data_IF_874419951823
#
_entry.id   IF_874419951823
#
_cell.length_a   1.000
_cell.length_b   1.000
_cell.length_c   1.000
_cell.angle_alpha   90.00
_cell.angle_beta   90.00
_cell.angle_gamma   90.00
#
_symmetry.space_group_name_H-M   'P 1'
#
loop_
_entity.id
_entity.type
_entity.pdbx_description
1 polymer ?
#
# COMPACT_ATOMS: atom_id res chain seq x y z
N UNK A 1 -1.11 -12.95 0.94
CA UNK A 1 0.17 -12.69 0.56
C UNK A 1 0.63 -12.13 1.81
N UNK A 2 2.16 -12.44 2.01
CA UNK A 2 2.74 -11.56 3.55
C UNK A 2 2.72 -10.24 3.42
N UNK A 3 2.96 -9.90 4.15
CA UNK A 3 3.05 -8.11 4.41
C UNK A 3 4.52 -7.64 4.01
N UNK A 4 5.55 -8.24 4.42
CA UNK A 4 7.23 -7.91 4.19
C UNK A 4 6.88 -8.27 2.80
N UNK A 5 6.76 -9.31 1.67
CA UNK A 5 7.12 -9.51 1.02
C UNK A 5 5.85 -8.02 -0.09
N UNK A 6 5.29 -7.83 0.40
CA UNK A 6 4.79 -6.84 -0.25
C UNK A 6 5.01 -6.09 -0.39
N UNK A 7 5.73 -5.39 1.03
CA UNK A 7 6.74 -4.35 1.53
C UNK A 7 7.99 -4.30 0.43
N UNK A 8 9.01 -5.27 0.47
CA UNK A 8 9.72 -5.26 -0.52
C UNK A 8 9.88 -4.91 -1.67
N UNK A 9 8.65 -6.08 -2.15
CA UNK A 9 8.79 -5.60 -3.88
C UNK A 9 8.37 -4.56 -3.82
N UNK A 10 7.52 -3.62 -3.15
CA UNK A 10 6.54 -2.65 -3.70
C UNK A 10 7.79 -1.68 -3.72
N UNK A 11 8.70 -1.52 -2.56
CA UNK A 11 9.75 0.02 -2.47
C UNK A 11 10.78 -0.43 -3.91
N UNK A 12 11.23 -1.52 -4.25
CA UNK A 12 11.55 -2.14 -5.64
C UNK A 12 11.00 -1.26 -6.80
N UNK A 13 9.93 -1.38 -7.04
CA UNK A 13 9.11 -1.18 -8.07
C UNK A 13 8.73 0.17 -8.37
N UNK A 14 8.48 0.96 -6.89
CA UNK A 14 8.11 2.45 -6.66
C UNK A 14 8.84 2.68 -6.49
N UNK A 15 10.39 2.55 -6.95
CA UNK A 15 11.99 3.00 -6.98
C UNK A 15 11.59 3.50 -7.94
N UNK A 16 11.06 2.91 -9.10
CA UNK A 16 11.45 3.13 -10.59
C UNK A 16 10.42 4.05 -11.10
N UNK A 17 10.50 4.76 -12.18
CA UNK A 17 9.56 5.50 -13.03
C UNK A 17 8.08 5.47 -12.99
N UNK A 18 7.07 6.11 -13.38
CA UNK A 18 6.00 5.88 -13.52
C UNK A 18 5.18 4.77 -14.41
N UNK A 19 6.23 5.23 -15.77
CA UNK A 19 5.99 4.09 -16.84
C UNK A 19 6.57 2.81 -16.50
N UNK A 20 6.99 2.84 -15.56
CA UNK A 20 7.75 1.25 -15.70
C UNK A 20 6.44 0.92 -14.67
N UNK A 21 6.27 1.45 -13.75
CA UNK A 21 5.79 0.70 -12.53
C UNK A 21 4.18 0.52 -13.23
N UNK A 22 3.62 1.56 -13.83
CA UNK A 22 2.61 1.04 -14.77
C UNK A 22 2.19 -0.05 -15.45
N UNK A 23 3.63 -0.30 -16.21
CA UNK A 23 3.47 -1.39 -17.08
C UNK A 23 3.78 -2.98 -16.38
N UNK A 24 5.09 -2.85 -15.43
CA UNK A 24 5.29 -4.52 -14.68
C UNK A 24 4.41 -4.47 -13.92
N UNK A 25 2.95 -3.65 -12.68
CA UNK A 25 2.90 -3.99 -11.75
C UNK A 25 1.89 -5.44 -11.60
N UNK A 26 1.22 -5.73 -13.02
CA UNK A 26 0.48 -6.91 -12.41
C UNK A 26 1.59 -8.13 -12.67
N UNK A 27 2.36 -8.22 -13.71
CA UNK A 27 3.54 -9.48 -13.97
C UNK A 27 4.23 -9.25 -12.68
N UNK A 28 4.05 -8.35 -11.90
CA UNK A 28 5.05 -8.47 -10.19
C UNK A 28 3.78 -8.98 -9.46
N UNK A 29 2.80 -8.65 -9.25
CA UNK A 29 1.76 -9.45 -8.32
C UNK A 29 1.67 -10.80 -8.75
N UNK A 30 1.45 -11.26 -10.04
CA UNK A 30 1.57 -12.20 -10.29
C UNK A 30 2.76 -13.21 -10.19
N UNK A 31 4.08 -12.74 -10.65
CA UNK A 31 5.46 -13.62 -9.94
C UNK A 31 5.39 -13.76 -8.35
N UNK A 32 4.90 -12.88 -7.34
CA UNK A 32 4.75 -13.13 -5.72
C UNK A 32 3.98 -13.77 -5.84
N UNK A 33 2.76 -13.91 -6.45
CA UNK A 33 2.36 -14.71 -6.17
C UNK A 33 1.82 -16.49 -6.33
N UNK A 34 2.99 -16.48 -7.58
CA UNK A 34 3.44 -17.72 -8.30
C UNK A 34 4.80 -17.99 -7.08
N UNK A 35 5.44 -17.01 -6.47
CA UNK A 35 6.40 -17.71 -5.79
C UNK A 35 6.17 -17.99 -4.26
N UNK A 36 5.31 -17.60 -4.00
CA UNK A 36 4.15 -17.70 -2.77
C UNK A 36 3.98 -19.25 -3.19
N UNK A 37 3.33 -19.48 -3.93
CA UNK A 37 2.37 -20.85 -3.90
C UNK A 37 3.21 -21.87 -4.35
N UNK A 38 4.10 -21.66 -4.80
CA UNK A 38 5.55 -22.72 -4.88
C UNK A 38 5.92 -22.83 -3.40
N UNK A 39 6.49 -22.15 -2.98
CA UNK A 39 7.03 -22.08 -1.69
C UNK A 39 5.99 -22.62 -0.93
N UNK A 40 4.56 -22.47 -0.65
CA UNK A 40 3.90 -23.27 0.24
C UNK A 40 3.94 -24.76 -0.03
N UNK A 41 3.65 -25.12 -1.21
CA UNK A 41 3.63 -26.18 -2.01
C UNK A 41 4.59 -26.63 -1.89
N UNK A 42 6.04 -26.78 -1.80
CA UNK A 42 7.48 -27.17 -1.45
C UNK A 42 7.60 -27.21 -0.13
N UNK A 43 7.16 -26.36 0.85
CA UNK A 43 7.07 -26.61 2.29
C UNK A 43 6.12 -27.88 2.70
N UNK A 44 5.11 -28.28 2.38
CA UNK A 44 4.09 -29.10 2.45
C UNK A 44 4.42 -30.78 1.73
N UNK A 45 5.18 -30.58 0.75
CA UNK A 45 5.73 -31.39 -0.24
C UNK A 45 6.77 -32.03 0.95
N UNK A 46 8.09 -31.23 1.44
CA UNK A 46 8.81 -31.54 2.56
C UNK A 46 8.60 -31.91 3.84
N UNK A 47 7.25 -31.22 4.61
CA UNK A 47 7.03 -32.16 5.85
C UNK A 47 6.44 -33.17 5.31
N UNK A 48 5.65 -33.74 4.41
CA UNK A 48 5.08 -35.19 4.19
C UNK A 48 6.40 -35.85 3.76
N UNK A 49 7.42 -35.14 3.49
CA UNK A 49 8.73 -36.44 2.61
C UNK A 49 9.37 -36.22 4.30
N UNK A 50 9.77 -35.65 4.83
CA UNK A 50 10.36 -36.01 6.67
C UNK A 50 9.40 -36.76 6.91
N UNK A 51 8.16 -36.76 7.18
CA UNK A 51 7.15 -37.69 8.02
C UNK A 51 7.27 -39.28 7.53
N UNK A 52 7.43 -38.98 6.20
CA UNK A 52 7.35 -40.49 5.57
C UNK A 52 9.02 -41.07 5.51
N UNK A 53 10.26 -40.06 5.55
CA UNK A 53 11.63 -40.76 5.71
C UNK A 53 11.72 -40.88 7.42
N UNK A 54 11.18 -40.69 8.62
CA UNK A 54 11.27 -41.29 9.74
C UNK A 54 11.36 -42.85 9.62
N UNK A 55 10.44 -43.44 8.70
CA UNK A 55 10.18 -45.00 8.80
C UNK A 55 11.50 -45.65 8.36
N UNK A 56 12.44 -45.23 7.36
CA UNK A 56 13.79 -45.92 7.39
C UNK A 56 14.54 -45.53 7.73
N UNK A 57 15.26 -46.36 8.51
CA UNK A 57 16.97 -46.31 9.12
C UNK A 57 17.94 -45.86 8.69
N UNK A 58 17.63 -45.82 7.37
CA UNK A 58 19.03 -45.54 6.73
C UNK A 58 18.95 -44.04 6.20
N UNK A 59 18.16 -43.25 6.27
CA UNK A 59 17.67 -41.80 6.39
C UNK A 59 18.15 -40.84 7.28
N UNK A 60 18.73 -39.83 6.55
CA UNK A 60 19.61 -38.61 7.62
C UNK A 60 17.95 -38.06 7.34
N UNK A 61 17.69 -38.21 8.97
CA UNK A 61 16.49 -37.18 9.26
C UNK A 61 16.83 -36.14 10.47
N UNK A 62 18.20 -35.78 10.43
CA UNK A 62 18.80 -34.81 11.32
C UNK A 62 17.62 -33.09 10.72
N UNK A 63 17.19 -32.38 11.75
CA UNK A 63 17.01 -31.38 11.41
C UNK A 63 17.70 -30.64 10.54
N UNK A 64 18.39 -30.61 10.39
CA UNK A 64 20.12 -29.47 9.63
C UNK A 64 19.85 -30.37 8.12
N UNK A 65 19.75 -31.58 7.89
CA UNK A 65 19.88 -31.84 6.86
C UNK A 65 18.21 -31.34 5.98
N UNK A 66 17.63 -31.53 6.71
CA UNK A 66 16.18 -31.28 6.17
C UNK A 66 15.88 -30.28 6.09
N UNK A 67 16.39 -28.76 6.59
CA UNK A 67 16.36 -28.10 6.59
C UNK A 67 17.28 -27.46 5.49
N UNK A 68 18.24 -27.49 5.50
CA UNK A 68 18.84 -27.18 3.97
C UNK A 68 18.46 -27.59 2.58
N UNK A 69 17.84 -28.79 3.30
CA UNK A 69 17.51 -29.00 1.64
C UNK A 69 16.49 -28.34 1.08
N UNK A 70 15.35 -27.86 2.13
CA UNK A 70 14.12 -27.51 2.15
C UNK A 70 14.64 -25.55 1.61
N UNK A 71 15.80 -25.52 2.31
CA UNK A 71 16.14 -24.14 2.20
C UNK A 71 16.79 -23.77 0.48
N UNK A 72 17.44 -25.25 0.24
CA UNK A 72 17.90 -25.12 -1.24
C UNK A 72 17.37 -24.94 -2.55
N UNK A 73 15.97 -25.52 -1.87
CA UNK A 73 14.86 -26.00 -3.18
C UNK A 73 13.77 -24.79 -3.09
N UNK A 74 13.40 -24.00 -2.24
CA UNK A 74 12.77 -22.79 -2.11
C UNK A 74 13.53 -22.04 -2.92
N UNK A 75 15.00 -21.81 -2.23
CA UNK A 75 15.63 -20.68 -3.42
C UNK A 75 15.21 -21.37 -4.28
N UNK A 76 15.61 -22.27 -5.67
CA UNK A 76 15.67 -22.55 -6.99
C UNK A 76 14.59 -22.29 -7.42
N UNK A 77 13.28 -23.20 -6.48
CA UNK A 77 12.24 -22.69 -7.11
C UNK A 77 11.73 -21.78 -7.22
N UNK A 78 11.95 -20.41 -6.25
CA UNK A 78 11.25 -19.46 -6.70
C UNK A 78 12.36 -18.55 -7.55
N UNK A 79 13.66 -18.67 -7.73
CA UNK A 79 14.65 -18.47 -8.91
C UNK A 79 14.00 -18.97 -10.15
N UNK A 80 13.41 -19.73 -10.38
CA UNK A 80 12.63 -20.05 -11.42
C UNK A 80 11.26 -19.29 -12.23
N UNK A 81 10.96 -19.47 -10.53
CA UNK A 81 9.68 -18.82 -10.63
C UNK A 81 9.31 -17.20 -11.13
N UNK A 82 10.59 -16.35 -10.68
CA UNK A 82 10.75 -14.99 -11.23
C UNK A 82 12.15 -15.16 -12.67
N UNK A 83 12.18 -16.25 -13.55
CA UNK A 83 12.92 -16.06 -14.55
C UNK A 83 11.49 -16.23 -15.96
N UNK A 84 10.67 -16.87 -15.32
CA UNK A 84 9.35 -16.92 -16.49
C UNK A 84 8.66 -15.85 -16.37
N UNK A 85 9.03 -14.81 -15.47
CA UNK A 85 8.77 -13.18 -15.71
C UNK A 85 10.13 -12.52 -16.65
N UNK A 86 10.85 -12.81 -16.91
CA UNK A 86 12.05 -11.86 -17.95
C UNK A 86 11.84 -11.04 -18.96
N UNK A 87 11.16 -11.94 -19.77
CA UNK A 87 10.04 -10.90 -20.74
C UNK A 87 9.60 -10.02 -20.82
N UNK A 88 9.16 -9.89 -19.43
CA UNK A 88 8.01 -8.57 -19.09
C UNK A 88 8.49 -7.61 -18.03
N UNK A 89 9.53 -7.88 -16.89
CA UNK A 89 10.21 -7.26 -16.33
C UNK A 89 11.55 -6.86 -16.34
N UNK A 90 12.14 -5.72 -16.87
CA UNK A 90 13.25 -5.07 -16.79
C UNK A 90 14.53 -5.92 -15.78
N UNK A 91 15.55 -6.29 -16.73
CA UNK A 91 16.63 -7.16 -16.25
C UNK A 91 16.82 -6.58 -14.60
N UNK A 92 17.36 -5.31 -14.41
CA UNK A 92 17.93 -4.59 -13.17
C UNK A 92 16.28 -5.22 -12.33
N UNK A 93 15.59 -4.80 -12.15
CA UNK A 93 14.03 -4.50 -11.42
C UNK A 93 13.99 -6.28 -11.58
N UNK A 94 14.17 -7.31 -12.13
CA UNK A 94 13.87 -8.53 -11.76
C UNK A 94 14.85 -9.27 -11.33
N UNK A 95 16.31 -8.97 -11.44
CA UNK A 95 17.16 -9.42 -9.98
C UNK A 95 16.88 -9.17 -9.09
N UNK A 96 16.39 -7.57 -8.66
CA UNK A 96 16.23 -7.38 -7.24
C UNK A 96 15.27 -7.51 -6.54
N UNK A 97 14.27 -7.96 -7.30
CA UNK A 97 12.79 -8.38 -7.15
C UNK A 97 13.42 -9.87 -6.87
N UNK A 98 13.98 -11.25 -7.35
CA UNK A 98 14.46 -12.11 -7.29
C UNK A 98 15.02 -12.32 -6.18
N UNK A 99 16.12 -11.49 -6.03
CA UNK A 99 17.12 -11.59 -4.78
C UNK A 99 15.78 -11.68 -3.57
N UNK A 100 15.34 -10.30 -3.65
CA UNK A 100 14.55 -9.86 -2.25
C UNK A 100 13.75 -11.10 -2.14
N UNK A 101 12.83 -12.07 -2.97
CA UNK A 101 11.76 -12.56 -2.98
C UNK A 101 12.23 -13.82 -2.61
N UNK A 102 13.67 -14.31 -2.47
CA UNK A 102 14.52 -15.24 -2.53
C UNK A 102 15.25 -15.33 -1.01
N UNK A 103 15.31 -13.69 -0.47
CA UNK A 103 15.33 -13.28 0.94
C UNK A 103 14.69 -13.60 1.73
N UNK A 104 13.10 -13.17 1.54
CA UNK A 104 12.44 -12.91 2.43
C UNK A 104 11.68 -14.76 2.53
N UNK A 105 11.46 -15.23 1.27
CA UNK A 105 10.90 -16.59 1.47
C UNK A 105 11.66 -17.93 1.58
N UNK A 106 13.01 -17.44 0.95
CA UNK A 106 13.90 -19.00 1.17
C UNK A 106 15.00 -19.07 1.56
N UNK A 107 15.73 -17.70 2.36
CA UNK A 107 17.20 -17.41 3.01
C UNK A 107 17.86 -17.15 4.46
N UNK A 108 16.96 -16.30 4.58
CA UNK A 108 16.78 -15.64 5.88
C UNK A 108 16.54 -16.05 7.22
N UNK A 109 15.52 -16.89 7.56
CA UNK A 109 14.59 -17.30 8.67
C UNK A 109 15.63 -16.43 9.79
N UNK A 110 16.33 -14.87 9.53
CA UNK A 110 16.37 -13.97 10.58
C UNK A 110 14.82 -13.86 11.41
N UNK A 111 14.84 -14.33 12.47
CA UNK A 111 13.78 -13.94 13.07
C UNK A 111 13.55 -12.30 13.34
N UNK A 112 12.14 -12.38 12.70
CA UNK A 112 11.64 -11.11 11.62
C UNK A 112 11.96 -10.13 12.81
N UNK A 113 13.42 -9.31 12.23
CA UNK A 113 14.30 -8.49 12.93
C UNK A 113 12.67 -7.48 13.15
N UNK A 114 13.16 -7.62 14.76
CA UNK A 114 11.84 -7.14 15.70
C UNK A 114 11.34 -5.84 15.20
N UNK A 115 9.86 -5.80 14.24
CA UNK A 115 9.55 -4.15 13.74
C UNK A 115 9.28 -3.28 15.14
N UNK A 116 10.31 -2.45 15.27
CA UNK A 116 10.76 -1.74 16.31
C UNK A 116 9.16 -1.56 16.83
N UNK A 117 9.20 -1.91 18.59
CA UNK A 117 7.90 -1.55 19.06
C UNK A 117 8.07 -0.45 19.43
N UNK A 118 7.17 0.30 19.10
CA UNK A 118 6.80 1.32 19.62
C UNK A 118 6.79 2.73 17.78
N UNK A 119 6.74 2.20 17.23
CA UNK A 119 6.17 3.65 16.47
C UNK A 119 5.04 4.38 17.23
N UNK A 120 5.76 5.95 17.92
CA UNK A 120 4.66 6.14 19.03
C UNK A 120 3.70 6.98 18.16
N UNK A 121 3.89 7.08 16.49
CA UNK A 121 3.30 8.00 15.88
C UNK A 121 2.71 6.81 14.34
N UNK A 122 1.48 7.00 13.78
CA UNK A 122 0.93 7.22 12.81
C UNK A 122 0.82 7.83 12.00
N UNK A 123 0.58 7.53 10.74
CA UNK A 123 0.21 8.79 9.76
C UNK A 123 -1.02 8.32 8.62
N UNK A 124 -1.77 9.10 8.75
CA UNK A 124 -3.50 9.18 8.34
C UNK A 124 -3.25 9.56 7.05
N UNK A 125 -3.92 9.03 5.49
CA UNK A 125 -4.12 10.07 4.27
C UNK A 125 -5.29 10.04 4.18
N UNK A 126 -6.12 11.03 4.60
CA UNK A 126 -7.35 11.31 3.62
C UNK A 126 -7.43 11.93 2.18
N UNK A 127 -8.68 11.04 1.54
CA UNK A 127 -8.35 11.71 0.03
C UNK A 127 -9.86 11.69 -0.47
N UNK A 128 -9.85 12.53 -1.11
CA UNK A 128 -11.28 12.69 -2.03
C UNK A 128 -11.16 13.49 -3.32
N UNK A 129 -12.21 12.47 -4.21
CA UNK A 129 -11.85 13.58 -5.55
C UNK A 129 -13.47 14.53 -5.84
N UNK A 130 -13.27 15.62 -6.60
CA UNK A 130 -14.15 15.95 -7.03
C UNK A 130 -14.61 16.15 -8.74
N UNK A 131 -15.50 16.47 -9.31
CA UNK A 131 -15.90 16.59 -10.47
C UNK A 131 -17.02 17.27 -10.83
N UNK A 132 -16.44 17.87 -11.23
CA UNK A 132 -17.80 19.33 -12.17
C UNK A 132 -18.65 18.55 -13.47
N UNK A 133 -19.93 18.33 -12.95
CA UNK A 133 -20.69 17.95 -14.29
C UNK A 133 -20.58 18.66 -15.71
N UNK A 134 -20.50 20.02 -15.67
CA UNK A 134 -20.02 20.36 -16.62
C UNK A 134 -18.62 20.73 -17.29
N UNK A 135 -17.47 19.83 -16.67
CA UNK A 135 -16.29 20.31 -17.55
C UNK A 135 -15.70 18.82 -17.22
N UNK A 136 -14.74 18.63 -18.22
CA UNK A 136 -13.66 17.28 -18.22
C UNK A 136 -12.60 17.21 -17.30
N UNK A 137 -12.96 18.41 -16.10
CA UNK A 137 -11.90 18.39 -15.00
C UNK A 137 -12.06 17.89 -14.43
N UNK A 138 -11.27 16.46 -13.32
CA UNK A 138 -11.41 16.13 -11.93
C UNK A 138 -10.44 17.30 -11.30
N UNK A 139 -10.78 16.83 -9.74
CA UNK A 139 -9.57 17.66 -8.74
C UNK A 139 -9.17 16.33 -7.73
N UNK A 140 -8.27 16.40 -7.00
CA UNK A 140 -8.30 15.50 -5.32
C UNK A 140 -7.50 16.59 -4.64
N UNK A 141 -8.13 16.00 -3.27
CA UNK A 141 -7.84 16.77 -2.31
C UNK A 141 -7.28 15.56 -1.25
N UNK A 142 -6.14 15.77 -0.88
CA UNK A 142 -5.48 15.19 0.21
C UNK A 142 -5.18 16.03 1.81
N UNK A 143 -5.20 15.34 3.05
CA UNK A 143 -4.71 15.62 4.21
C UNK A 143 -3.74 14.54 4.49
N UNK A 144 -2.51 14.91 5.32
CA UNK A 144 -1.53 14.39 5.80
C UNK A 144 -1.37 14.53 7.44
N UNK A 145 -2.13 13.50 8.24
CA UNK A 145 -1.78 13.97 9.57
C UNK A 145 -0.97 12.93 10.44
N UNK A 146 -0.34 13.52 11.08
CA UNK A 146 0.93 12.59 11.67
C UNK A 146 -0.06 12.70 13.48
N UNK A 147 -0.53 11.39 14.27
CA UNK A 147 -1.11 10.96 14.67
C UNK A 147 -0.61 9.98 15.87
N UNK A 148 -0.09 10.81 17.24
CA UNK A 148 0.42 9.63 18.12
C UNK A 148 -0.60 8.74 18.66
N UNK A 149 -0.13 7.63 18.58
CA UNK A 149 -1.05 6.53 19.04
C UNK A 149 -1.70 6.27 20.12
N UNK A 150 -0.83 6.71 21.57
CA UNK A 150 -1.46 6.76 22.45
C UNK A 150 -2.14 7.89 23.35
N UNK A 151 -2.25 9.21 22.62
CA UNK A 151 -3.11 10.57 23.03
C UNK A 151 -4.16 10.19 22.34
N UNK A 152 -4.24 10.04 20.98
CA UNK A 152 -5.03 10.57 20.16
C UNK A 152 -4.76 11.65 19.36
N UNK A 153 -3.60 12.65 19.80
CA UNK A 153 -3.13 13.99 19.51
C UNK A 153 -2.90 13.72 17.88
N UNK A 154 -2.94 14.61 16.71
CA UNK A 154 -2.44 14.95 15.57
C UNK A 154 -1.96 16.45 15.43
N UNK A 155 -0.69 16.20 14.62
CA UNK A 155 -0.56 17.26 13.72
C UNK A 155 -0.69 17.32 12.47
N UNK A 156 -1.55 18.22 11.82
CA UNK A 156 -1.27 18.23 10.08
C UNK A 156 0.09 18.51 9.80
N UNK A 157 0.28 17.51 8.71
CA UNK A 157 1.72 17.59 8.10
C UNK A 157 1.65 18.24 6.62
N UNK A 158 1.04 18.07 6.02
CA UNK A 158 0.52 18.73 4.74
C UNK A 158 -0.95 18.28 4.34
N UNK A 159 -1.31 19.43 3.52
CA UNK A 159 -2.59 19.66 2.82
C UNK A 159 -2.20 19.95 1.16
N UNK A 160 -3.15 19.53 0.72
CA UNK A 160 -3.22 20.24 -0.45
C UNK A 160 -4.78 19.71 -2.03
N UNK A 161 -4.22 20.66 -2.50
CA UNK A 161 -5.56 20.09 -3.77
C UNK A 161 -5.04 20.14 -4.95
N UNK A 162 -4.84 19.30 -6.23
CA UNK A 162 -4.41 19.42 -7.34
C UNK A 162 -5.72 19.36 -8.14
N UNK A 163 -5.56 19.85 -9.48
CA UNK A 163 -6.31 19.77 -10.59
C UNK A 163 -5.40 18.71 -11.57
N UNK A 164 -6.83 18.19 -12.32
CA UNK A 164 -6.22 16.83 -13.68
C UNK A 164 -7.18 16.98 -15.19
N UNK A 165 -7.35 17.81 -15.83
CA UNK A 165 -7.41 18.00 -17.05
C UNK A 165 -7.33 16.89 -18.09
N UNK A 166 -8.37 16.66 -18.59
CA UNK A 166 -8.24 15.51 -19.67
C UNK A 166 -9.18 14.72 -20.68
N UNK A 167 -9.28 14.57 -21.42
CA UNK A 167 -10.47 14.30 -22.67
C UNK A 167 -11.14 13.04 -21.61
N UNK A 168 -10.74 12.50 -21.15
CA UNK A 168 -10.90 11.07 -20.30
C UNK A 168 -11.04 10.81 -18.81
N UNK A 169 -10.27 11.76 -18.41
CA UNK A 169 -9.92 11.98 -17.18
C UNK A 169 -11.28 11.48 -15.93
N UNK A 170 -11.29 10.51 -15.08
CA UNK A 170 -12.61 10.11 -14.34
C UNK A 170 -11.92 10.83 -12.95
N UNK A 171 -13.42 10.50 -11.89
CA UNK A 171 -13.51 10.53 -11.15
C UNK A 171 -12.46 9.54 -9.90
N UNK A 172 -12.33 8.23 -9.83
CA UNK A 172 -11.37 7.28 -9.68
C UNK A 172 -10.10 7.94 -9.66
N UNK A 173 -9.83 8.19 -11.02
CA UNK A 173 -8.17 8.23 -11.49
C UNK A 173 -7.72 9.60 -10.53
N UNK A 174 -8.69 10.81 -10.68
CA UNK A 174 -8.53 12.23 -9.25
C UNK A 174 -7.82 10.92 -8.22
N UNK A 175 -8.97 10.19 -7.55
CA UNK A 175 -9.09 9.53 -6.04
C UNK A 175 -7.08 8.94 -6.28
N UNK A 176 -7.20 8.39 -7.52
CA UNK A 176 -5.69 7.53 -7.45
C UNK A 176 -4.78 8.40 -7.32
N UNK A 177 -4.81 9.33 -8.48
CA UNK A 177 -3.42 10.49 -8.35
C UNK A 177 -3.54 11.37 -6.98
N UNK A 178 -4.48 11.92 -6.14
CA UNK A 178 -4.48 12.19 -4.92
C UNK A 178 -3.72 11.52 -4.07
N UNK A 179 -4.21 9.67 -4.05
CA UNK A 179 -3.52 8.91 -2.82
C UNK A 179 -2.50 8.86 -3.68
N UNK A 180 -1.97 8.49 -4.70
CA UNK A 180 -0.26 8.23 -5.13
C UNK A 180 0.53 10.07 -4.67
N UNK A 181 -0.17 10.98 -4.59
CA UNK A 181 0.71 12.03 -4.41
C UNK A 181 0.94 11.79 -2.59
N UNK A 182 -0.35 11.75 -1.68
CA UNK A 182 0.34 11.56 -0.56
C UNK A 182 1.19 10.32 -0.43
N UNK A 183 1.42 9.00 -1.21
CA UNK A 183 2.18 7.69 -0.65
C UNK A 183 3.35 8.46 -0.85
N UNK A 184 3.20 8.99 -2.33
CA UNK A 184 4.58 9.65 -2.40
C UNK A 184 5.24 10.48 -1.84
N UNK A 185 4.70 11.06 -1.09
CA UNK A 185 5.18 12.39 -0.16
C UNK A 185 5.55 11.13 1.63
N UNK A 186 4.88 10.23 1.70
CA UNK A 186 5.34 9.04 3.08
C UNK A 186 6.59 8.90 2.81
N UNK A 187 6.64 8.13 1.46
CA UNK A 187 7.61 7.43 0.99
C UNK A 187 8.76 8.24 1.13
N UNK A 188 9.32 9.62 0.68
CA UNK A 188 10.13 10.69 1.00
C UNK A 188 10.93 11.05 1.75
N UNK A 189 9.81 11.03 2.93
CA UNK A 189 9.86 11.44 4.21
C UNK A 189 10.02 10.36 5.28
N UNK A 190 10.20 9.19 4.95
CA UNK A 190 10.10 8.04 5.38
C UNK A 190 8.84 7.80 6.61
N UNK A 191 7.94 8.48 6.28
CA UNK A 191 6.60 7.73 7.06
C UNK A 191 6.13 7.00 7.40
N UNK A 192 6.21 5.81 7.70
CA UNK A 192 5.89 4.28 7.80
C UNK A 192 4.45 4.43 8.85
N UNK A 193 3.48 3.50 8.87
CA UNK A 193 2.62 3.10 9.27
C UNK A 193 1.53 4.05 9.10
N UNK A 194 1.30 4.09 7.53
CA UNK A 194 -0.17 4.76 7.26
C UNK A 194 -1.19 4.11 6.90
N UNK A 195 -1.98 4.56 7.27
CA UNK A 195 -3.53 4.85 7.07
C UNK A 195 -4.21 5.16 6.42
N UNK A 196 -5.06 4.77 5.26
CA UNK A 196 -6.08 5.47 3.85
C UNK A 196 -7.25 5.96 4.82
N UNK A 197 -7.94 6.95 4.73
CA UNK A 197 -9.01 7.25 4.97
C UNK A 197 -9.35 8.17 3.40
N UNK A 198 -10.97 7.68 3.26
CA UNK A 198 -11.49 7.97 1.65
C UNK A 198 -12.85 7.66 1.93
N UNK A 199 -13.69 8.26 0.86
CA UNK A 199 -15.14 8.33 0.62
C UNK A 199 -15.81 7.59 -0.45
N UNK A 200 -14.34 7.42 -1.70
CA UNK A 200 -14.68 6.56 -2.72
C UNK A 200 -14.41 5.37 -2.79
N UNK A 201 -15.43 4.34 -2.95
CA UNK A 201 -15.80 2.91 -2.39
C UNK A 201 -15.16 2.07 -3.62
N UNK A 202 -15.42 2.35 -4.67
CA UNK A 202 -14.14 1.57 -5.74
C UNK A 202 -12.89 1.43 -5.75
N UNK A 203 -12.49 3.04 -5.58
CA UNK A 203 -11.40 3.07 -5.43
C UNK A 203 -10.82 2.51 -4.23
N UNK A 204 -11.28 2.68 -3.24
CA UNK A 204 -10.34 1.88 -1.76
C UNK A 204 -10.72 0.85 -1.82
N UNK A 205 -12.15 -0.27 -2.64
CA UNK A 205 -12.36 -1.64 -2.76
C UNK A 205 -11.22 -2.11 -3.67
N UNK A 206 -10.75 -1.90 -4.72
CA UNK A 206 -9.74 -2.35 -5.55
C UNK A 206 -8.46 -2.23 -4.69
N UNK A 207 -7.71 -0.83 -3.60
CA UNK A 207 -7.28 -1.31 -2.75
C UNK A 207 -7.00 -2.32 -1.95
N UNK A 208 -7.93 -2.27 -0.80
CA UNK A 208 -8.61 -3.27 0.09
C UNK A 208 -8.35 -4.98 -0.73
N UNK A 209 -9.26 -5.14 -1.70
CA UNK A 209 -8.90 -6.29 -2.79
C UNK A 209 -7.58 -6.69 -3.47
N UNK A 210 -7.15 -5.92 -3.30
CA UNK A 210 -5.96 -6.25 -4.08
C UNK A 210 -6.18 -6.09 -6.08
N UNK A 211 -7.50 -5.71 -6.60
CA UNK A 211 -8.03 -6.23 -7.93
C UNK A 211 -8.06 -4.94 -8.18
N UNK A 212 -7.34 -5.12 -9.76
CA UNK A 212 -6.93 -4.03 -10.99
C UNK A 212 -8.37 -3.11 -11.10
N UNK A 213 -8.67 -2.70 -11.36
CA UNK A 213 -9.51 -1.52 -12.36
C UNK A 213 -9.79 -2.55 -13.71
N UNK A 214 -10.69 -2.32 -14.34
CA UNK A 214 -11.52 -3.45 -15.61
C UNK A 214 -10.83 -2.53 -16.57
N UNK A 215 -11.11 -1.07 -16.67
CA UNK A 215 -10.60 -0.35 -17.71
C UNK A 215 -9.18 0.02 -17.10
N UNK A 216 -8.78 -0.43 -18.75
CA UNK A 216 -7.14 -0.58 -19.24
C UNK A 216 -6.33 0.61 -18.74
N UNK A 217 -7.29 1.80 -19.56
CA UNK A 217 -6.70 3.29 -18.71
C UNK A 217 -6.63 3.17 -17.45
N UNK A 218 -6.93 2.85 -16.95
CA UNK A 218 -6.94 2.92 -14.90
C UNK A 218 -5.97 2.13 -14.13
N UNK A 219 -5.63 1.29 -15.46
CA UNK A 219 -4.93 0.37 -14.35
C UNK A 219 -3.28 0.64 -14.23
N UNK A 220 -3.05 1.49 -15.39
CA UNK A 220 -1.65 2.22 -14.69
C UNK A 220 -1.40 3.02 -13.45
N UNK A 221 -2.07 3.55 -13.11
CA UNK A 221 -2.50 4.53 -11.97
C UNK A 221 -2.91 3.37 -10.95
N UNK A 222 -3.74 2.69 -10.65
CA UNK A 222 -3.83 1.73 -9.99
C UNK A 222 -2.46 1.13 -9.46
N UNK A 223 -1.79 0.53 -9.93
CA UNK A 223 -0.44 0.15 -9.93
C UNK A 223 0.40 0.66 -9.10
N UNK A 224 0.95 2.26 -9.90
CA UNK A 224 1.50 3.62 -8.85
C UNK A 224 1.27 3.47 -7.63
N UNK A 225 -0.31 3.40 -7.21
CA UNK A 225 -0.90 3.78 -6.34
C UNK A 225 -0.30 2.52 -4.80
N UNK A 226 -0.66 1.27 -5.91
CA UNK A 226 -0.55 -0.34 -5.14
C UNK A 226 0.65 -0.45 -4.63
N UNK A 227 1.71 -0.26 -5.40
CA UNK A 227 3.38 -0.47 -5.58
C UNK A 227 4.03 0.64 -4.61
N UNK A 228 3.11 1.73 -4.35
CA UNK A 228 3.81 3.17 -3.38
C UNK A 228 2.88 2.36 -2.00
N UNK A 229 2.10 2.22 -1.95
CA UNK A 229 0.65 1.65 -0.50
C UNK A 229 1.55 0.95 0.01
N UNK A 230 2.25 -0.56 -0.84
CA UNK A 230 3.26 -1.32 -0.51
C UNK A 230 4.37 -1.24 -0.11
N UNK A 231 5.03 -0.05 -0.55
CA UNK A 231 6.75 0.63 -0.26
C UNK A 231 6.36 1.24 0.87
N UNK A 232 5.18 1.80 1.30
CA UNK A 232 5.19 2.57 2.67
C UNK A 232 5.11 1.80 3.91
N UNK A 233 4.24 0.22 3.45
CA UNK A 233 3.59 -0.26 4.05
C UNK A 233 2.32 0.36 4.62
N UNK A 234 1.44 0.75 4.16
CA UNK A 234 0.22 0.48 4.50
C UNK A 234 -0.73 -0.19 5.20
N UNK A 235 -1.32 0.15 6.24
CA UNK A 235 -2.33 -0.83 7.19
C UNK A 235 -3.18 -0.93 7.15
N UNK A 236 -4.36 0.06 7.17
CA UNK A 236 -5.55 0.15 6.74
C UNK A 236 -6.06 1.29 5.58
N UNK A 237 -7.33 0.36 5.09
CA UNK A 237 -7.87 1.41 4.12
C UNK A 237 -9.39 1.28 5.09
N UNK A 238 -9.90 2.88 5.19
CA UNK A 238 -10.75 3.09 5.87
C UNK A 238 -11.56 3.53 4.87
N UNK A 239 -12.86 3.13 4.56
CA UNK A 239 -14.09 3.76 4.01
C UNK A 239 -14.91 4.31 4.86
N UNK A 240 -15.10 5.86 4.58
CA UNK A 240 -16.13 6.92 5.12
C UNK A 240 -16.90 7.39 4.47
N UNK A 241 -17.74 7.78 4.80
CA UNK A 241 -18.95 8.45 4.13
C UNK A 241 -18.18 9.99 4.32
N UNK A 242 -18.92 10.52 3.05
CA UNK A 242 -18.40 12.01 2.48
C UNK A 242 -18.24 13.15 3.70
N UNK A 243 -19.08 13.09 5.19
CA UNK A 243 -19.73 13.45 5.72
C UNK A 243 -18.75 13.68 6.74
N UNK A 244 -17.98 12.40 6.67
CA UNK A 244 -16.59 12.41 7.87
C UNK A 244 -15.32 12.35 6.98
N UNK A 245 -15.24 12.73 5.53
CA UNK A 245 -13.93 12.93 4.77
C UNK A 245 -13.93 14.34 4.81
N UNK A 246 -14.90 15.48 4.91
CA UNK A 246 -14.76 16.64 4.87
C UNK A 246 -13.78 18.01 4.13
N UNK A 247 -12.94 17.60 5.20
CA UNK A 247 -11.97 18.35 4.38
C UNK A 247 -10.93 18.07 3.16
N UNK A 248 -10.84 16.84 2.89
CA UNK A 248 -10.53 16.31 1.53
C UNK A 248 -11.24 16.61 0.68
N UNK A 249 -12.37 16.13 0.80
CA UNK A 249 -13.77 17.03 -0.02
C UNK A 249 -13.39 18.84 -0.37
N UNK A 250 -13.31 19.09 0.76
CA UNK A 250 -13.29 20.67 0.45
C UNK A 250 -11.90 21.63 -0.22
N UNK A 251 -10.77 20.45 -0.11
CA UNK A 251 -9.75 20.84 -0.55
C UNK A 251 -9.77 19.73 -2.15
N UNK A 252 -10.63 18.82 -2.45
CA UNK A 252 -10.95 19.09 -4.05
C UNK A 252 -11.81 19.77 -4.60
N UNK A 253 -12.69 20.05 -3.96
CA UNK A 253 -13.46 21.47 -4.17
C UNK A 253 -12.91 22.78 -4.91
N UNK A 254 -11.66 22.91 -3.76
CA UNK A 254 -11.68 24.36 -3.80
C UNK A 254 -10.18 24.49 -5.04
N UNK A 255 -9.49 23.42 -5.34
CA UNK A 255 -8.91 23.74 -6.44
C UNK A 255 -9.98 23.54 -7.65
N UNK A 256 -11.31 22.92 -7.67
CA UNK A 256 -11.91 23.25 -8.91
C UNK A 256 -12.47 24.52 -8.78
N UNK A 257 -12.78 25.58 -7.75
CA UNK A 257 -13.74 26.81 -7.69
C UNK A 257 -12.21 27.37 -7.79
N UNK A 258 -11.32 27.37 -6.92
CA UNK A 258 -9.78 28.53 -8.02
C UNK A 258 -8.95 28.43 -8.88
N UNK A 259 -9.70 27.19 -9.98
CA UNK A 259 -8.89 26.78 -11.20
C UNK A 259 -6.90 26.62 -10.68
N UNK A 260 -7.05 26.40 -9.42
CA UNK A 260 -5.38 26.46 -9.07
C UNK A 260 -4.95 25.54 -8.10
N UNK A 261 -3.59 25.00 -8.38
CA UNK A 261 -3.01 23.72 -7.39
C UNK A 261 -3.07 24.78 -6.38
N UNK A 262 -3.06 23.80 -4.76
CA UNK A 262 -2.63 24.32 -3.83
C UNK A 262 -1.99 23.58 -3.02
N UNK A 263 -0.74 23.77 -1.99
CA UNK A 263 -0.12 23.18 -1.12
C UNK A 263 0.38 23.51 -0.15
N UNK A 264 -0.21 23.09 0.90
CA UNK A 264 -0.10 24.02 2.43
C UNK A 264 1.45 22.86 2.93
N UNK A 265 2.02 23.55 3.80
CA UNK A 265 3.17 21.98 4.34
C UNK A 265 3.56 22.81 5.59
N UNK A 266 3.84 22.26 7.07
CA UNK A 266 4.59 22.69 8.00
C UNK A 266 3.82 24.13 8.49
N UNK A 267 4.96 25.13 8.98
CA UNK A 267 4.67 26.58 9.17
C UNK A 267 3.99 27.15 8.27
N UNK A 268 4.22 27.02 6.56
CA UNK A 268 2.68 27.50 5.67
C UNK A 268 1.74 26.89 5.70
N UNK A 269 1.38 25.99 6.69
CA UNK A 269 0.27 25.64 6.90
C UNK A 269 -0.87 27.05 7.90
N UNK A 270 0.18 27.63 8.74
CA UNK A 270 -0.42 28.78 9.85
C UNK A 270 -0.38 30.02 9.16
N UNK A 271 0.24 30.38 7.86
CA UNK A 271 0.04 31.40 6.68
C UNK A 271 -0.77 31.21 5.86
N UNK A 272 -1.94 30.01 6.00
CA UNK A 272 -2.57 29.88 4.42
C UNK A 272 -3.30 30.49 4.56
N UNK A 273 -3.80 31.40 4.90
CA UNK A 273 -5.07 32.77 4.65
C UNK A 273 -6.23 31.76 5.20
N UNK A 274 -7.28 32.47 4.82
CA UNK A 274 -8.77 32.36 5.01
C UNK A 274 -9.31 31.22 3.88
N UNK A 275 -8.43 30.81 3.30
CA UNK A 275 -9.34 29.58 2.56
C UNK A 275 -8.91 28.21 3.48
N UNK A 276 -7.68 28.42 4.08
CA UNK A 276 -7.42 27.00 4.79
C UNK A 276 -7.94 27.19 5.82
N UNK A 277 -8.42 28.18 6.87
CA UNK A 277 -9.21 29.00 7.82
C UNK A 277 -10.68 27.79 8.37
N UNK A 278 -11.41 28.14 6.49
CA UNK A 278 -12.30 27.72 6.66
C UNK A 278 -13.00 26.31 6.17
N UNK A 279 -11.52 25.60 5.78
CA UNK A 279 -11.60 23.72 5.40
C UNK A 279 -10.92 23.33 7.18
N UNK A 280 -10.06 23.98 7.33
CA UNK A 280 -9.51 23.60 8.66
C UNK A 280 -10.41 22.73 9.84
N UNK A 281 -11.52 24.06 9.57
CA UNK A 281 -12.22 23.50 11.11
C UNK A 281 -13.08 22.13 10.80
N UNK A 282 -12.93 21.36 10.01
CA UNK A 282 -13.67 19.89 9.72
C UNK A 282 -12.06 18.88 9.59
N UNK A 283 -11.44 19.31 10.30
CA UNK A 283 -10.11 18.37 10.02
C UNK A 283 -10.45 17.57 11.45
N UNK A 284 -10.59 18.33 12.65
CA UNK A 284 -10.96 17.26 14.22
C UNK A 284 -11.74 16.48 14.15
N UNK A 285 -12.97 16.95 13.58
CA UNK A 285 -14.11 16.17 13.38
C UNK A 285 -14.28 14.96 12.87
N UNK A 286 -13.37 14.66 11.31
CA UNK A 286 -12.68 14.12 10.43
C UNK A 286 -11.84 12.87 11.16
N UNK A 287 -11.08 13.62 11.86
CA UNK A 287 -9.89 12.45 12.74
C UNK A 287 -10.30 12.35 13.82
N UNK A 288 -11.06 12.75 14.27
CA UNK A 288 -11.84 12.13 15.30
C UNK A 288 -12.73 11.07 15.33
N UNK A 289 -13.19 10.77 14.21
CA UNK A 289 -14.48 10.00 13.82
C UNK A 289 -13.13 8.84 13.14
N UNK A 290 -12.54 9.09 12.26
CA UNK A 290 -11.65 8.36 12.31
C UNK A 290 -10.86 7.12 13.67
N UNK A 291 -10.51 7.82 14.29
CA UNK A 291 -9.94 7.51 15.85
C UNK A 291 -10.90 5.97 16.30
N UNK A 292 -12.17 6.85 16.29
CA UNK A 292 -13.74 5.86 16.81
C UNK A 292 -13.62 4.57 16.17
N UNK A 293 -13.53 4.73 14.56
CA UNK A 293 -13.83 3.58 13.45
C UNK A 293 -12.66 2.79 13.80
N UNK A 294 -11.35 3.04 14.19
CA UNK A 294 -10.45 2.19 14.14
C UNK A 294 -10.13 1.89 15.06
N UNK A 295 -10.57 1.86 16.53
CA UNK A 295 -10.39 1.44 17.76
C UNK A 295 -11.17 0.14 17.44
N UNK A 296 -12.91 0.80 17.21
CA UNK A 296 -14.01 -0.53 16.95
C UNK A 296 -13.17 -1.40 15.96
N UNK A 297 -12.14 -1.24 14.76
CA UNK A 297 -11.51 -2.40 14.02
C UNK A 297 -10.17 -3.12 14.69
N UNK A 298 -9.48 -2.46 15.99
CA UNK A 298 -8.38 -3.30 16.44
C UNK A 298 -9.10 -4.35 17.74
N UNK A 299 -10.24 -3.46 18.45
CA UNK A 299 -10.64 -4.32 19.47
C UNK A 299 -11.66 -5.32 19.01
N UNK A 300 -11.77 -5.93 17.86
CA UNK A 300 -13.19 -6.80 17.66
C UNK A 300 -12.05 -7.85 17.36
N UNK A 301 -12.65 -8.88 18.49
CA UNK A 301 -11.55 -10.07 18.61
C UNK A 301 -12.03 -11.34 17.13
N UNK A 302 -11.02 -11.37 16.79
CA UNK A 302 -10.61 -12.61 16.12
C UNK A 302 -11.52 -13.68 16.12
N UNK A 303 -13.03 -13.50 15.61
CA UNK A 303 -13.73 -14.93 15.70
C UNK A 303 -13.02 -16.29 14.93
N UNK A 304 -12.36 -17.00 15.85
CA UNK A 304 -12.03 -18.32 15.29
C UNK A 304 -12.68 -18.38 14.27
N UNK A 305 -13.34 -18.79 13.04
CA UNK A 305 -13.80 -19.66 12.37
C UNK A 305 -13.93 -20.92 12.69
N UNK A 306 -14.71 -21.83 13.61
CA UNK A 306 -15.05 -23.07 13.95
C UNK A 306 -15.30 -23.80 12.75
N UNK A 307 -14.12 -24.93 12.57
CA UNK A 307 -13.62 -25.63 11.29
C UNK A 307 -14.79 -26.30 10.50
#
# INVERSE_FOLDING_TARGET
MPAKLARVTGKIVAAGSDAETASIGDAVERMVANCWSIGAATYLLAVWRWRVAHFDALNDVSATYHTAGLRTRLRYGHMDATRDYAATVPPDIGHRLSEAICGVLGAGWEEAVNMPLGFTHAYLIAVAGSRDGKSRKCSSGILIAQIHKNTGNYRIKQVGSKRYAGANVTLLQAVHLGLLWGLRRCRSQHWEQVHILGDHPDALRQHITRRQPRARHTQGDYWKVRRSADAVGVRSWTLQDREYNRTANALAKLAHTTGHDTEWRGQALQTAGECWTGIAGFVKEDVKHWLLEHAKSTDTPVVEGTV
#
